data_IF_974425071474
#
_entry.id   IF_974425071474
#
_cell.length_a   1.000
_cell.length_b   1.000
_cell.length_c   1.000
_cell.angle_alpha   90.00
_cell.angle_beta   90.00
_cell.angle_gamma   90.00
#
_symmetry.space_group_name_H-M   'P 1'
#
loop_
_entity.id
_entity.type
_entity.pdbx_description
1 polymer ?
#
# COMPACT_ATOMS: atom_id res chain seq x y z
N UNK A 1 -5.26 12.96 3.36
CA UNK A 1 -5.85 14.22 2.69
C UNK A 1 -7.18 14.84 3.27
N UNK A 2 -7.10 15.74 4.07
CA UNK A 2 -8.02 16.71 4.16
C UNK A 2 -9.17 16.74 3.01
N UNK A 3 -10.56 16.86 2.96
CA UNK A 3 -11.45 16.39 1.96
C UNK A 3 -12.66 17.66 2.68
N UNK A 4 -13.35 17.98 1.97
CA UNK A 4 -14.55 18.67 1.90
C UNK A 4 -15.49 18.26 3.04
N UNK A 5 -16.26 16.97 2.48
CA UNK A 5 -16.60 15.92 2.47
C UNK A 5 -16.61 15.48 4.29
N UNK A 6 -14.98 15.11 4.26
CA UNK A 6 -14.83 14.94 5.28
C UNK A 6 -14.92 16.07 6.54
N UNK A 7 -14.59 17.29 6.60
CA UNK A 7 -14.81 18.33 7.62
C UNK A 7 -16.31 18.17 7.08
N UNK A 8 -17.22 18.25 6.29
CA UNK A 8 -18.77 18.59 6.43
C UNK A 8 -19.30 17.29 7.43
N UNK A 9 -18.72 15.95 7.03
CA UNK A 9 -19.66 14.75 7.77
C UNK A 9 -19.14 14.81 9.46
N UNK A 10 -17.64 15.44 9.31
CA UNK A 10 -17.21 15.68 10.88
C UNK A 10 -18.10 16.94 12.00
N UNK A 11 -18.45 17.86 11.29
CA UNK A 11 -19.48 18.42 11.81
C UNK A 11 -20.83 18.40 12.18
N UNK A 12 -20.98 17.50 11.15
CA UNK A 12 -22.61 17.16 11.21
C UNK A 12 -22.84 16.18 12.64
N UNK A 13 -21.34 14.66 12.40
CA UNK A 13 -21.43 14.31 12.84
C UNK A 13 -21.25 14.85 14.92
N UNK A 14 -20.88 16.17 14.89
CA UNK A 14 -20.46 16.79 16.31
C UNK A 14 -21.85 17.29 16.14
N UNK A 15 -22.67 17.98 15.51
CA UNK A 15 -24.03 18.47 15.70
C UNK A 15 -25.18 17.44 16.42
N UNK A 16 -24.98 16.50 15.30
CA UNK A 16 -25.58 15.08 15.77
C UNK A 16 -25.73 14.70 16.88
N UNK A 17 -24.37 14.45 17.36
CA UNK A 17 -23.78 13.77 18.81
C UNK A 17 -24.55 14.35 19.87
N UNK A 18 -23.98 16.12 20.02
CA UNK A 18 -24.34 16.70 20.77
C UNK A 18 -25.88 17.01 20.68
N UNK A 19 -26.84 16.84 19.71
CA UNK A 19 -28.26 16.77 19.81
C UNK A 19 -28.37 15.93 20.38
N UNK A 20 -27.77 14.43 20.34
CA UNK A 20 -28.27 13.19 20.60
C UNK A 20 -28.18 12.84 22.70
N UNK A 21 -27.21 13.88 22.39
CA UNK A 21 -26.44 14.48 24.14
C UNK A 21 -27.44 15.20 25.04
N UNK A 22 -28.14 16.11 24.34
CA UNK A 22 -28.91 16.99 24.98
C UNK A 22 -30.40 16.22 24.91
N UNK A 23 -31.03 15.28 24.06
CA UNK A 23 -31.84 14.78 24.47
C UNK A 23 -32.18 13.28 25.63
N UNK A 24 -30.91 12.85 25.32
CA UNK A 24 -30.69 11.76 26.63
C UNK A 24 -30.49 12.67 27.99
N UNK A 25 -29.82 13.43 28.29
CA UNK A 25 -28.95 14.45 29.13
C UNK A 25 -29.90 15.08 30.03
N UNK A 26 -30.62 16.36 29.19
CA UNK A 26 -31.28 17.50 29.53
C UNK A 26 -33.06 17.27 29.67
N UNK A 27 -33.73 16.18 29.32
CA UNK A 27 -34.99 16.04 29.79
C UNK A 27 -35.76 17.29 29.43
N UNK A 28 -36.68 17.57 29.86
CA UNK A 28 -37.92 18.57 28.96
C UNK A 28 -37.55 20.16 29.49
N UNK A 29 -36.73 20.91 30.26
CA UNK A 29 -35.83 21.69 30.50
C UNK A 29 -35.26 22.52 30.13
N UNK A 30 -35.20 23.44 28.93
CA UNK A 30 -34.22 23.50 28.28
C UNK A 30 -33.01 24.69 28.73
N UNK A 31 -31.73 24.23 28.70
CA UNK A 31 -30.50 25.24 29.78
C UNK A 31 -30.46 26.10 28.42
N UNK A 32 -30.82 27.47 28.91
CA UNK A 32 -30.46 28.90 28.41
C UNK A 32 -29.87 28.74 27.12
N UNK A 33 -30.15 30.11 26.09
CA UNK A 33 -30.10 29.55 24.65
C UNK A 33 -28.53 29.75 24.25
N UNK A 34 -27.52 30.40 25.13
CA UNK A 34 -26.06 30.82 24.65
C UNK A 34 -25.00 29.61 25.20
N UNK A 35 -25.83 28.66 26.16
CA UNK A 35 -24.97 27.32 26.46
C UNK A 35 -25.46 26.48 25.46
N UNK A 36 -26.33 26.23 24.58
CA UNK A 36 -26.72 25.82 23.22
C UNK A 36 -25.18 25.63 22.32
N UNK A 37 -25.26 26.89 21.93
CA UNK A 37 -24.27 26.99 20.63
C UNK A 37 -22.99 27.04 21.10
N UNK A 38 -22.64 27.32 22.15
CA UNK A 38 -20.96 27.22 22.59
C UNK A 38 -20.74 24.90 23.08
N UNK A 39 -21.65 24.75 23.09
CA UNK A 39 -21.75 23.58 23.14
C UNK A 39 -21.95 22.43 21.61
N UNK A 40 -22.44 22.75 20.61
CA UNK A 40 -22.59 22.28 18.92
C UNK A 40 -21.19 22.77 18.65
N UNK A 41 -20.50 24.02 19.07
CA UNK A 41 -19.06 24.67 18.34
C UNK A 41 -17.99 23.72 19.11
N UNK A 42 -18.24 23.32 20.19
CA UNK A 42 -16.85 22.58 21.04
C UNK A 42 -17.15 21.35 20.80
N UNK A 43 -18.38 20.57 20.39
CA UNK A 43 -18.45 19.21 19.73
C UNK A 43 -18.28 19.10 18.52
N UNK A 44 -18.28 19.86 17.66
CA UNK A 44 -18.07 20.25 16.02
C UNK A 44 -16.19 19.98 15.95
N UNK A 45 -15.93 20.92 16.98
CA UNK A 45 -14.91 21.35 16.76
C UNK A 45 -13.95 19.81 17.34
N UNK A 46 -14.34 19.32 17.88
CA UNK A 46 -13.52 18.28 18.78
C UNK A 46 -13.48 17.37 17.38
N UNK A 47 -14.91 16.65 16.79
CA UNK A 47 -14.88 15.70 15.80
C UNK A 47 -14.27 15.78 14.55
N UNK A 48 -13.99 17.47 14.52
CA UNK A 48 -13.17 17.94 13.15
C UNK A 48 -11.39 17.69 13.81
N UNK A 49 -11.46 18.12 15.09
CA UNK A 49 -9.88 17.92 15.97
C UNK A 49 -9.47 16.42 15.08
N UNK A 50 -10.53 15.53 15.63
CA UNK A 50 -10.14 13.86 15.19
C UNK A 50 -9.81 13.36 14.39
N UNK A 51 -10.52 14.17 13.66
CA UNK A 51 -11.03 13.87 12.08
C UNK A 51 -9.54 14.20 11.15
N UNK A 52 -9.29 15.31 11.92
CA UNK A 52 -7.49 15.22 11.63
C UNK A 52 -6.07 14.66 11.87
N UNK A 53 -6.57 14.20 13.02
CA UNK A 53 -5.76 13.05 13.73
C UNK A 53 -5.68 11.86 12.83
N UNK A 54 -6.51 11.27 12.46
CA UNK A 54 -7.07 10.28 11.94
C UNK A 54 -6.46 10.04 10.57
N UNK A 55 -6.38 11.38 9.50
CA UNK A 55 -6.16 11.81 8.15
C UNK A 55 -4.73 11.79 8.67
N UNK A 56 -4.14 11.89 9.45
CA UNK A 56 -2.56 11.93 9.45
C UNK A 56 -2.15 10.44 9.61
N UNK A 57 -2.94 9.34 10.26
CA UNK A 57 -2.61 8.18 10.63
C UNK A 57 -2.13 7.17 9.37
N UNK A 58 -3.74 7.72 8.93
CA UNK A 58 -4.17 6.72 7.23
C UNK A 58 -3.21 7.27 6.82
N UNK A 59 -2.44 8.30 6.46
CA UNK A 59 -1.47 8.84 5.37
C UNK A 59 -0.39 8.40 5.44
N UNK A 60 0.22 8.15 6.62
CA UNK A 60 1.33 7.31 6.84
C UNK A 60 1.49 5.76 6.51
N UNK A 61 0.15 5.14 6.99
CA UNK A 61 0.02 3.84 6.40
C UNK A 61 -0.48 3.44 5.33
N UNK A 62 -0.94 4.75 4.22
CA UNK A 62 -0.59 4.75 2.98
C UNK A 62 0.77 4.47 2.02
N UNK A 63 1.20 5.92 2.79
CA UNK A 63 2.82 5.54 2.53
C UNK A 63 3.93 4.39 2.40
N UNK A 64 3.55 3.88 3.97
CA UNK A 64 3.76 2.67 4.29
C UNK A 64 3.96 1.38 3.37
N UNK A 65 2.40 1.15 3.04
CA UNK A 65 1.79 -0.10 2.20
C UNK A 65 2.41 0.50 0.75
N UNK A 66 2.22 2.02 0.11
CA UNK A 66 3.05 2.11 -1.15
C UNK A 66 4.58 1.79 -1.45
N UNK A 67 5.49 2.42 -0.17
CA UNK A 67 6.60 1.52 0.15
C UNK A 67 6.68 0.00 0.21
N UNK A 68 5.81 -0.78 0.83
CA UNK A 68 5.92 -1.92 0.82
C UNK A 68 5.63 -2.55 -0.81
N UNK A 69 4.60 -2.01 -1.29
CA UNK A 69 3.83 -2.39 -2.67
C UNK A 69 5.05 -2.11 -3.46
N UNK A 70 5.90 -1.13 -4.04
CA UNK A 70 6.95 -0.63 -4.37
C UNK A 70 8.06 -1.69 -4.69
N UNK A 71 8.84 -2.12 -3.09
CA UNK A 71 9.82 -3.31 -3.09
C UNK A 71 9.10 -4.91 -3.88
N UNK A 72 7.94 -5.51 -3.43
CA UNK A 72 7.44 -6.60 -3.95
C UNK A 72 7.08 -6.91 -5.03
N UNK A 73 6.94 -5.35 -6.29
CA UNK A 73 7.09 -4.98 -7.42
C UNK A 73 8.60 -5.05 -8.23
N UNK A 74 9.74 -4.69 -7.66
CA UNK A 74 11.34 -4.63 -7.71
C UNK A 74 11.23 -5.95 -7.26
N UNK A 75 11.00 -7.36 -6.50
CA UNK A 75 11.18 -8.25 -6.49
C UNK A 75 10.32 -9.34 -7.66
N UNK A 76 9.36 -9.02 -7.81
CA UNK A 76 8.98 -9.78 -8.95
C UNK A 76 9.19 -9.11 -10.43
N UNK A 77 9.79 -8.23 -10.34
CA UNK A 77 10.90 -8.03 -11.65
C UNK A 77 11.82 -8.58 -11.33
N UNK A 78 12.87 -8.62 -10.56
CA UNK A 78 13.95 -9.32 -10.51
C UNK A 78 13.80 -11.28 -10.89
N UNK A 79 12.39 -11.20 -10.00
CA UNK A 79 11.98 -13.21 -10.61
C UNK A 79 11.77 -13.05 -11.83
N UNK A 80 10.96 -12.38 -13.22
CA UNK A 80 10.88 -12.29 -13.97
C UNK A 80 12.18 -12.11 -15.20
N UNK A 81 12.71 -11.41 -14.44
CA UNK A 81 14.02 -11.35 -14.79
C UNK A 81 15.21 -12.85 -14.86
N UNK A 82 15.09 -13.26 -13.19
CA UNK A 82 15.48 -14.85 -13.19
C UNK A 82 14.68 -15.35 -13.98
N UNK A 83 14.17 -16.03 -14.22
CA UNK A 83 12.94 -16.87 -15.59
C UNK A 83 13.65 -16.90 -16.81
N UNK A 84 13.72 -15.42 -16.99
CA UNK A 84 14.07 -15.05 -18.65
C UNK A 84 16.06 -15.90 -18.70
N UNK A 85 16.23 -16.09 -17.84
CA UNK A 85 17.81 -16.53 -17.59
C UNK A 85 18.24 -17.87 -17.49
N UNK A 86 16.90 -18.49 -17.36
CA UNK A 86 16.73 -20.13 -17.58
C UNK A 86 15.97 -20.36 -18.55
N UNK A 87 15.53 -19.56 -19.22
CA UNK A 87 15.06 -20.14 -20.79
C UNK A 87 16.22 -19.54 -21.68
N UNK A 88 17.16 -19.22 -21.58
CA UNK A 88 18.39 -18.90 -22.44
C UNK A 88 18.99 -20.17 -22.26
N UNK A 89 18.63 -21.09 -22.99
CA UNK A 89 19.69 -22.40 -23.39
C UNK A 89 20.77 -22.44 -22.94
N UNK A 90 21.07 -22.93 -22.13
CA UNK A 90 22.72 -23.29 -21.74
C UNK A 90 23.14 -24.14 -22.59
N UNK A 91 23.91 -23.21 -23.57
CA UNK A 91 24.92 -24.32 -24.76
C UNK A 91 25.74 -24.46 -24.40
N UNK A 92 26.00 -24.78 -23.16
CA UNK A 92 27.55 -25.50 -22.41
C UNK A 92 27.57 -26.86 -22.07
N UNK A 93 25.97 -27.80 -22.38
CA UNK A 93 25.75 -28.61 -21.75
C UNK A 93 24.82 -29.36 -23.19
N UNK A 94 24.55 -28.81 -24.33
CA UNK A 94 24.28 -29.46 -25.77
C UNK A 94 25.37 -29.46 -26.73
N UNK A 95 26.78 -29.36 -26.30
CA UNK A 95 27.91 -29.26 -27.23
C UNK A 95 28.41 -30.78 -27.12
N UNK A 96 27.52 -32.01 -27.76
CA UNK A 96 28.18 -33.42 -27.57
C UNK A 96 29.35 -33.42 -27.66
N UNK A 97 30.46 -33.62 -26.62
CA UNK A 97 31.61 -33.44 -26.55
C UNK A 97 32.03 -34.67 -26.93
N UNK A 98 31.08 -35.95 -27.21
CA UNK A 98 30.90 -37.46 -27.64
C UNK A 98 32.31 -37.04 -29.11
N UNK A 99 31.91 -35.91 -30.06
CA UNK A 99 32.65 -36.20 -30.82
C UNK A 99 33.96 -35.82 -31.13
N UNK A 100 34.12 -35.04 -30.15
CA UNK A 100 35.51 -34.22 -30.09
C UNK A 100 36.91 -35.03 -29.74
N UNK A 101 36.59 -35.98 -28.86
CA UNK A 101 37.88 -37.20 -28.72
C UNK A 101 37.41 -38.24 -30.63
N UNK A 102 36.39 -38.58 -30.85
CA UNK A 102 36.68 -38.98 -32.70
C UNK A 102 37.19 -38.19 -33.54
N UNK A 103 36.85 -37.03 -33.02
CA UNK A 103 37.98 -36.36 -34.03
C UNK A 103 39.19 -36.15 -33.91
N UNK A 104 39.45 -36.11 -32.55
CA UNK A 104 41.31 -36.12 -32.01
C UNK A 104 42.08 -37.29 -32.76
N UNK A 105 41.09 -38.53 -32.25
CA UNK A 105 41.84 -39.86 -32.65
C UNK A 105 41.76 -40.17 -33.82
N UNK A 106 40.66 -39.80 -35.44
CA UNK A 106 40.94 -39.33 -36.62
C UNK A 106 42.03 -38.78 -37.13
N UNK A 107 41.99 -37.84 -36.46
CA UNK A 107 43.02 -36.64 -36.74
C UNK A 107 44.56 -37.19 -36.61
N UNK A 108 45.02 -38.11 -35.51
CA UNK A 108 46.09 -38.93 -35.23
C UNK A 108 46.20 -39.73 -35.89
N UNK A 109 45.07 -40.89 -36.45
CA UNK A 109 45.27 -42.09 -37.14
C UNK A 109 45.60 -41.55 -38.45
N UNK A 110 44.98 -40.53 -39.36
CA UNK A 110 45.33 -40.04 -40.58
C UNK A 110 47.03 -40.58 -40.54
N UNK A 111 47.18 -41.71 -42.00
CA UNK A 111 48.57 -41.28 -42.28
C UNK A 111 48.96 -39.91 -43.30
N UNK A 112 49.48 -39.04 -42.50
CA UNK A 112 50.38 -37.98 -43.52
C UNK A 112 50.45 -38.45 -44.88
N UNK A 113 50.09 -37.91 -45.47
CA UNK A 113 50.51 -37.73 -47.18
C UNK A 113 50.97 -36.57 -47.08
#
# INVERSE_FOLDING_TARGET
>A
MITAAGLGLSVFLGCATRRLQVIIMAGPTPPRSIHRLTGYALSSALYVGVYFGFDRIIENNKKLIQRRLAILREQRAIEDDFFNFEEEPDHRHLVDRKGLLLNLVDRIGAPNK
#
